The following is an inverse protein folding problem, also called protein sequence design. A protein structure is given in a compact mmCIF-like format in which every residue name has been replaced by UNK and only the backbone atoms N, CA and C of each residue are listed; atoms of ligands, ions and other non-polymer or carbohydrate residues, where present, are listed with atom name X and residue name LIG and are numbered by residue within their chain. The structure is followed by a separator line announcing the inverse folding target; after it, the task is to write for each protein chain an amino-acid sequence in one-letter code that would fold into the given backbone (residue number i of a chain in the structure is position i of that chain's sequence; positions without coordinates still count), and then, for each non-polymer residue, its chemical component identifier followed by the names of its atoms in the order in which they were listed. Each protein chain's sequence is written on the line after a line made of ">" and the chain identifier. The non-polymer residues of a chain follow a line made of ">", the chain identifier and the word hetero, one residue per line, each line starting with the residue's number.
data_IF_736584072158
#
_entry.id   IF_736584072158
#
_cell.length_a   1.000
_cell.length_b   1.000
_cell.length_c   1.000
_cell.angle_alpha   90.00
_cell.angle_beta   90.00
_cell.angle_gamma   90.00
#
_symmetry.space_group_name_H-M   'P 1'
#
loop_
_entity.id
_entity.type
_entity.pdbx_description
1 polymer ?
#
# COMPACT_ATOMS: atom_id res chain seq x y z
N UNK A 1 -8.85 7.41 23.50
CA UNK A 1 -8.57 6.24 24.03
C UNK A 1 -6.58 5.88 24.50
N UNK A 2 -6.23 5.84 22.70
CA UNK A 2 -4.36 5.95 23.45
C UNK A 2 -4.03 6.67 24.12
N UNK A 3 -4.40 8.45 24.30
CA UNK A 3 -3.87 8.98 24.89
C UNK A 3 -4.34 8.88 26.51
N UNK A 4 -5.32 8.61 26.79
CA UNK A 4 -5.64 8.11 28.25
C UNK A 4 -4.90 6.72 28.72
N UNK A 5 -4.05 5.86 27.99
CA UNK A 5 -3.60 4.92 27.53
C UNK A 5 -1.75 5.22 28.54
N UNK A 6 -1.70 6.30 27.45
CA UNK A 6 -0.63 6.43 27.59
C UNK A 6 -0.43 7.42 29.25
N UNK A 7 -0.85 8.47 29.09
CA UNK A 7 -1.23 9.12 30.39
C UNK A 7 -0.88 8.34 31.32
N UNK A 8 -2.03 7.18 32.15
CA UNK A 8 -1.77 6.23 32.99
C UNK A 8 -0.76 5.51 33.11
N UNK A 9 0.01 4.84 32.14
CA UNK A 9 0.85 4.34 32.25
C UNK A 9 2.42 4.75 32.40
N UNK A 10 1.99 6.30 31.42
CA UNK A 10 3.43 7.32 32.29
C UNK A 10 3.56 7.86 33.53
N UNK A 11 2.32 7.98 34.27
CA UNK A 11 2.10 8.09 35.74
C UNK A 11 2.64 6.86 36.37
N UNK A 12 2.19 5.68 36.32
CA UNK A 12 2.88 4.86 36.62
C UNK A 12 4.29 4.50 36.95
N UNK A 13 4.94 4.62 35.90
CA UNK A 13 6.77 4.59 35.59
C UNK A 13 7.09 5.43 36.29
N UNK A 14 6.47 6.84 36.26
CA UNK A 14 6.93 8.11 37.06
C UNK A 14 6.91 7.33 38.72
N UNK A 15 5.86 7.04 39.27
CA UNK A 15 5.40 6.77 40.75
C UNK A 15 6.25 5.34 40.82
N UNK A 16 6.04 4.52 40.19
CA UNK A 16 6.44 3.46 40.84
C UNK A 16 7.91 2.82 40.11
N UNK A 17 8.62 3.22 39.16
CA UNK A 17 9.36 2.91 38.20
C UNK A 17 9.28 2.23 37.96
N UNK A 18 10.29 1.55 37.06
CA UNK A 18 10.05 0.37 35.94
C UNK A 18 11.85 -0.11 34.99
N UNK A 19 11.31 -0.69 34.63
CA UNK A 19 12.53 -1.40 33.11
C UNK A 19 12.39 -0.15 31.99
N UNK A 20 13.58 0.29 32.71
CA UNK A 20 14.25 1.87 31.41
C UNK A 20 12.94 2.42 31.01
N UNK A 21 12.64 3.21 32.44
CA UNK A 21 11.53 4.24 31.82
C UNK A 21 11.30 5.40 31.24
N UNK A 22 13.02 5.54 30.89
CA UNK A 22 12.77 7.29 30.41
C UNK A 22 12.17 7.18 28.74
N UNK A 23 12.59 6.61 27.85
CA UNK A 23 11.36 6.70 26.87
C UNK A 23 10.20 6.90 26.86
N UNK A 24 9.50 6.38 28.10
CA UNK A 24 8.30 6.50 28.42
C UNK A 24 7.31 7.92 29.24
N UNK A 25 8.54 8.20 29.92
CA UNK A 25 8.81 9.40 30.96
C UNK A 25 8.85 11.09 30.01
N UNK A 26 9.52 10.74 28.99
CA UNK A 26 10.59 11.96 28.61
C UNK A 26 9.68 12.07 27.19
N UNK A 27 8.99 10.55 26.72
CA UNK A 27 8.33 11.16 25.01
C UNK A 27 7.34 12.73 25.64
N UNK A 28 7.97 13.02 24.80
CA UNK A 28 7.16 14.67 24.06
C UNK A 28 5.44 14.55 24.36
N UNK A 29 4.57 15.22 25.28
CA UNK A 29 3.35 15.18 24.78
C UNK A 29 2.39 16.14 25.65
N UNK A 30 3.04 17.49 24.97
CA UNK A 30 2.42 18.93 25.12
C UNK A 30 1.06 19.41 24.45
N UNK A 31 0.53 18.73 24.43
CA UNK A 31 -0.89 18.85 23.89
C UNK A 31 -1.86 19.43 25.21
N UNK A 32 -2.48 20.60 24.67
CA UNK A 32 -3.96 21.59 25.29
C UNK A 32 -4.19 20.50 26.37
N UNK A 33 -4.81 19.57 25.74
CA UNK A 33 -5.31 17.80 26.61
C UNK A 33 -5.14 17.31 26.33
N UNK A 34 -4.05 16.67 27.24
CA UNK A 34 -3.16 15.37 27.35
C UNK A 34 -3.53 13.70 27.03
N UNK A 35 -5.35 14.14 27.84
CA UNK A 35 -6.16 12.54 27.56
C UNK A 35 -7.05 12.65 26.31
N UNK A 36 -7.11 13.78 25.54
CA UNK A 36 -7.76 14.15 24.57
C UNK A 36 -7.39 15.09 23.61
N UNK A 37 -5.82 14.43 23.16
CA UNK A 37 -5.03 15.50 22.24
C UNK A 37 -5.92 16.14 20.71
N UNK A 38 -5.91 17.31 19.89
CA UNK A 38 -6.56 17.77 19.10
C UNK A 38 -5.97 17.34 18.05
N UNK A 39 -6.59 17.02 16.84
CA UNK A 39 -6.25 16.87 15.21
C UNK A 39 -5.21 17.58 14.54
N UNK A 40 -5.66 18.99 15.27
CA UNK A 40 -5.04 20.19 14.60
C UNK A 40 -3.30 20.40 15.53
N UNK A 41 -3.23 19.91 16.53
CA UNK A 41 -2.31 19.99 17.29
C UNK A 41 -1.24 18.79 16.56
N UNK A 42 -1.92 17.27 16.26
CA UNK A 42 -0.85 16.20 16.26
C UNK A 42 -0.96 17.00 14.52
N UNK A 43 -1.13 17.54 13.44
CA UNK A 43 -1.29 18.17 12.24
C UNK A 43 -0.01 19.11 12.30
N UNK A 44 0.18 20.32 12.78
CA UNK A 44 0.77 21.06 13.56
C UNK A 44 2.88 20.30 13.19
N UNK A 45 2.30 19.20 14.67
CA UNK A 45 3.46 18.47 15.20
C UNK A 45 4.35 17.84 13.80
N UNK A 46 3.01 17.09 13.23
CA UNK A 46 3.71 16.18 11.91
C UNK A 46 4.86 17.27 10.65
N UNK A 47 3.39 18.49 10.74
CA UNK A 47 3.83 19.39 9.44
C UNK A 47 5.60 19.96 9.97
N UNK A 48 5.60 19.88 11.49
CA UNK A 48 7.04 20.53 11.96
C UNK A 48 6.65 21.96 12.03
N UNK A 49 7.47 22.50 12.93
CA UNK A 49 8.32 23.60 13.70
C UNK A 49 9.44 24.31 13.88
N UNK A 50 9.64 25.67 13.81
CA UNK A 50 11.29 26.00 14.28
C UNK A 50 10.76 26.29 15.31
N UNK A 51 11.80 25.80 16.36
CA UNK A 51 12.32 25.57 17.64
C UNK A 51 13.09 26.80 17.87
N UNK A 52 13.95 27.08 16.93
CA UNK A 52 14.96 28.55 16.99
C UNK A 52 14.61 29.54 15.90
N UNK A 53 15.20 30.78 15.81
CA UNK A 53 15.55 31.69 14.26
C UNK A 53 15.81 30.66 14.12
N UNK A 54 15.56 30.58 12.40
CA UNK A 54 16.24 30.17 11.21
C UNK A 54 16.46 31.23 10.23
N UNK A 55 18.05 31.21 10.23
CA UNK A 55 18.26 32.05 9.16
C UNK A 55 18.28 31.55 7.77
N UNK A 56 17.81 32.16 6.43
CA UNK A 56 18.32 32.17 5.25
C UNK A 56 19.61 31.10 5.28
N UNK A 57 19.80 30.01 4.19
CA UNK A 57 21.28 29.01 4.20
C UNK A 57 21.60 30.02 3.32
N UNK A 58 21.41 31.06 2.43
CA UNK A 58 21.93 31.87 1.47
C UNK A 58 22.42 33.07 2.00
N UNK A 59 21.80 33.76 2.74
CA UNK A 59 21.92 34.88 3.42
C UNK A 59 21.37 35.11 4.99
N UNK A 60 22.52 34.27 5.57
CA UNK A 60 22.33 34.75 7.02
C UNK A 60 21.50 35.86 7.62
N UNK A 61 21.56 36.94 7.48
CA UNK A 61 21.20 38.10 7.60
C UNK A 61 19.71 38.16 7.70
N UNK A 62 19.07 37.17 6.99
CA UNK A 62 17.37 36.91 6.75
C UNK A 62 17.21 35.87 7.56
N UNK A 63 15.87 36.41 8.48
CA UNK A 63 15.61 34.93 9.29
C UNK A 63 14.23 34.83 8.46
N UNK A 64 13.95 33.05 7.93
CA UNK A 64 13.21 32.79 7.22
C UNK A 64 11.92 32.31 8.26
N UNK A 65 12.33 32.05 9.74
CA UNK A 65 11.30 31.65 10.51
C UNK A 65 11.65 31.78 11.81
N UNK A 66 11.13 32.37 12.69
CA UNK A 66 11.39 32.67 14.03
C UNK A 66 10.57 31.29 14.57
N UNK A 67 10.96 31.25 16.06
CA UNK A 67 11.02 30.12 16.83
C UNK A 67 9.11 30.01 17.32
N UNK A 68 8.61 29.01 16.92
CA UNK A 68 7.52 28.90 17.43
C UNK A 68 6.38 28.32 15.93
N UNK A 69 7.34 29.06 14.95
CA UNK A 69 6.52 29.14 13.32
C UNK A 69 6.49 27.74 13.19
N UNK A 70 5.22 27.51 12.23
CA UNK A 70 5.22 26.51 10.95
C UNK A 70 6.33 26.43 10.12
N UNK A 71 7.06 25.45 9.78
CA UNK A 71 8.05 25.07 8.39
C UNK A 71 6.96 25.42 7.27
N UNK A 72 7.49 26.24 6.18
CA UNK A 72 6.75 26.19 4.85
C UNK A 72 6.83 24.80 4.21
N UNK A 73 7.97 23.66 4.61
CA UNK A 73 8.69 22.78 3.76
C UNK A 73 9.58 21.98 4.25
N UNK A 74 10.12 20.85 3.71
CA UNK A 74 11.00 19.75 4.42
C UNK A 74 12.16 20.93 4.00
N UNK A 75 12.60 21.61 2.93
CA UNK A 75 13.77 22.36 2.86
C UNK A 75 13.91 23.09 3.92
N UNK A 76 13.41 23.57 4.88
CA UNK A 76 13.65 24.44 5.74
C UNK A 76 13.83 23.35 7.36
N UNK A 77 14.22 22.36 7.20
CA UNK A 77 14.46 20.91 8.27
C UNK A 77 16.17 21.01 8.18
N UNK A 78 16.39 20.82 9.75
CA UNK A 78 17.84 20.65 10.00
C UNK A 78 18.35 19.79 10.44
N UNK A 79 19.46 19.12 10.99
CA UNK A 79 20.11 18.41 11.57
C UNK A 79 20.71 18.93 13.02
N UNK A 80 20.44 20.10 13.52
CA UNK A 80 21.61 20.75 14.40
C UNK A 80 20.33 20.97 15.34
N UNK A 81 18.94 20.35 15.43
CA UNK A 81 18.14 20.48 16.63
C UNK A 81 16.79 21.81 16.51
N UNK A 82 17.58 22.76 15.59
CA UNK A 82 16.77 24.23 15.53
C UNK A 82 15.23 23.86 14.76
N UNK A 83 15.03 22.65 14.47
CA UNK A 83 13.50 22.51 13.53
C UNK A 83 13.10 20.83 14.63
N UNK A 84 11.60 21.12 14.26
CA UNK A 84 11.05 19.55 14.48
C UNK A 84 10.62 18.99 13.49
N UNK A 85 9.47 18.19 13.21
CA UNK A 85 8.91 17.12 12.31
C UNK A 85 8.35 15.92 12.72
N UNK A 86 7.21 15.85 13.14
CA UNK A 86 7.06 14.30 13.24
C UNK A 86 7.16 13.64 12.01
N UNK A 87 6.63 14.16 10.82
CA UNK A 87 7.20 13.08 9.21
C UNK A 87 7.29 14.03 8.21
N UNK A 88 8.81 14.29 7.84
CA UNK A 88 9.64 14.99 7.16
C UNK A 88 8.58 15.22 5.69
N UNK A 89 8.42 14.28 5.21
CA UNK A 89 6.89 14.31 3.88
C UNK A 89 5.99 14.96 3.74
N UNK A 90 5.92 15.38 5.24
CA UNK A 90 4.46 16.04 4.98
C UNK A 90 4.95 17.39 6.35
N UNK A 91 5.73 18.12 6.22
CA UNK A 91 6.40 18.91 6.62
C UNK A 91 5.88 20.48 5.27
N UNK A 92 5.15 21.01 6.11
CA UNK A 92 4.45 22.03 5.05
C UNK A 92 2.88 21.79 5.30
N UNK A 93 2.54 20.76 5.15
CA UNK A 93 0.80 20.44 5.36
C UNK A 93 0.20 21.24 6.07
N UNK A 94 0.62 21.37 7.31
CA UNK A 94 0.18 22.79 7.73
C UNK A 94 1.31 23.88 7.70
N UNK A 95 1.67 24.97 7.26
CA UNK A 95 2.46 25.55 7.17
C UNK A 95 1.96 26.98 7.95
N UNK A 96 2.93 28.05 7.42
CA UNK A 96 2.90 29.33 7.67
C UNK A 96 1.48 30.26 7.42
N UNK A 97 0.60 29.46 6.30
CA UNK A 97 -0.79 30.40 5.75
C UNK A 97 -1.45 29.24 6.50
N UNK A 98 -1.44 28.58 7.22
CA UNK A 98 -2.59 27.71 7.36
C UNK A 98 -1.87 26.27 7.35
N UNK A 99 -4.06 25.81 7.25
CA UNK A 99 -3.78 24.40 7.24
C UNK A 99 -4.09 24.21 5.77
N UNK A 100 -2.96 23.87 4.65
CA UNK A 100 -3.51 23.23 3.28
C UNK A 100 -3.79 21.84 2.91
N UNK A 101 -4.41 21.10 3.43
CA UNK A 101 -4.97 20.20 3.91
C UNK A 101 -6.53 20.34 3.65
N UNK A 102 -6.91 21.58 4.29
CA UNK A 102 -8.15 21.63 4.06
C UNK A 102 -8.49 22.43 3.21
N UNK A 103 -7.98 22.90 2.18
CA UNK A 103 -7.79 23.76 0.34
C UNK A 103 -9.49 23.12 0.10
N UNK A 104 -10.10 24.09 -0.56
CA UNK A 104 -11.21 23.67 -1.48
C UNK A 104 -11.72 23.91 -2.69
N UNK A 105 -10.49 24.18 -3.14
CA UNK A 105 -10.34 24.89 -4.92
C UNK A 105 -9.35 24.03 -5.68
N UNK A 106 -11.25 23.55 -6.31
CA UNK A 106 -10.83 22.62 -7.65
C UNK A 106 -10.43 23.11 -8.72
N UNK A 107 -10.30 24.74 -8.95
CA UNK A 107 -9.34 24.94 -10.06
C UNK A 107 -8.40 24.16 -10.89
N UNK A 108 -8.76 23.44 -12.55
CA UNK A 108 -7.89 22.82 -13.26
C UNK A 108 -7.60 24.35 -14.70
N UNK A 109 -6.81 24.99 -14.61
CA UNK A 109 -6.64 26.08 -15.17
C UNK A 109 -6.16 25.46 -16.80
N UNK A 110 -5.46 24.26 -16.75
CA UNK A 110 -4.68 23.18 -17.31
C UNK A 110 -5.64 22.51 -18.65
N UNK A 111 -6.76 22.22 -17.95
CA UNK A 111 -7.71 21.13 -18.27
C UNK A 111 -6.88 19.72 -18.18
N UNK A 112 -5.72 19.26 -17.46
CA UNK A 112 -5.46 17.98 -17.48
C UNK A 112 -5.46 17.12 -16.42
N UNK A 113 -6.48 17.57 -15.45
CA UNK A 113 -7.09 16.87 -14.14
C UNK A 113 -6.23 17.46 -12.61
N UNK A 114 -5.10 18.27 -12.96
CA UNK A 114 -4.46 18.48 -11.95
C UNK A 114 -5.18 20.03 -10.84
N UNK A 115 -5.47 19.20 -9.87
CA UNK A 115 -6.25 20.27 -8.91
C UNK A 115 -5.29 20.71 -7.77
N UNK A 116 -4.15 21.61 -7.91
CA UNK A 116 -3.18 21.40 -7.20
C UNK A 116 -3.58 22.38 -5.84
N UNK A 117 -4.68 23.61 -5.86
CA UNK A 117 -5.00 24.18 -4.62
C UNK A 117 -6.63 23.50 -3.77
N UNK A 118 -6.42 22.39 -4.26
CA UNK A 118 -7.33 20.99 -3.80
C UNK A 118 -6.95 20.13 -2.67
N UNK A 119 -7.22 20.51 -1.20
CA UNK A 119 -6.25 19.46 -0.30
C UNK A 119 -4.78 19.73 -0.63
N UNK A 120 -3.89 18.95 0.24
CA UNK A 120 -2.49 18.88 -0.08
C UNK A 120 -1.74 17.73 -0.25
N UNK A 121 -1.38 17.34 -1.23
CA UNK A 121 -0.57 16.11 -1.53
C UNK A 121 1.33 15.72 -1.21
N UNK A 122 1.54 15.43 -0.53
CA UNK A 122 2.96 14.91 -0.48
C UNK A 122 3.75 13.97 -1.84
N UNK A 123 5.15 14.70 -1.77
CA UNK A 123 5.92 15.53 -1.23
C UNK A 123 5.71 17.09 -1.73
N UNK A 124 5.60 17.87 -0.88
CA UNK A 124 5.36 19.54 -1.10
C UNK A 124 4.40 19.76 -2.60
N UNK A 125 3.07 19.49 -2.48
CA UNK A 125 2.07 19.42 -2.87
C UNK A 125 2.33 19.14 -4.55
N UNK A 126 3.43 18.34 -4.96
CA UNK A 126 3.60 17.51 -6.15
C UNK A 126 2.42 16.92 -6.54
N UNK A 127 2.07 15.99 -7.42
CA UNK A 127 0.87 15.48 -7.76
C UNK A 127 0.89 14.25 -8.87
N UNK A 128 2.21 14.92 -9.65
CA UNK A 128 3.13 13.43 -10.04
C UNK A 128 4.11 13.83 -10.19
N UNK A 129 4.73 12.33 -9.87
CA UNK A 129 5.76 12.32 -9.19
C UNK A 129 6.77 11.63 -10.48
N UNK A 130 7.73 11.81 -9.89
CA UNK A 130 9.10 11.99 -11.43
C UNK A 130 8.66 13.16 -12.01
N UNK A 131 7.70 14.39 -12.66
CA UNK A 131 6.89 14.60 -13.91
C UNK A 131 8.31 15.48 -14.07
N UNK A 132 9.83 16.00 -14.08
CA UNK A 132 10.83 15.97 -14.56
C UNK A 132 11.01 14.62 -15.97
N UNK A 133 10.43 13.81 -15.62
CA UNK A 133 10.56 12.78 -16.84
C UNK A 133 9.76 12.77 -17.98
N UNK A 134 8.39 14.04 -17.49
CA UNK A 134 7.94 14.61 -18.57
C UNK A 134 8.43 15.10 -20.02
N UNK A 135 9.44 15.53 -19.64
CA UNK A 135 10.91 16.65 -20.78
C UNK A 135 11.39 15.62 -21.62
N UNK A 136 12.19 16.44 -22.44
CA UNK A 136 13.44 15.79 -22.69
C UNK A 136 14.93 15.82 -22.15
N UNK A 137 15.88 16.40 -22.28
CA UNK A 137 17.19 16.60 -22.18
C UNK A 137 16.99 18.19 -21.49
N UNK A 138 16.67 19.16 -22.54
CA UNK A 138 16.74 20.08 -22.87
C UNK A 138 15.49 20.82 -22.36
N UNK A 139 14.70 19.85 -21.41
CA UNK A 139 13.03 20.59 -21.12
C UNK A 139 12.21 21.12 -21.41
N UNK A 140 12.13 20.60 -22.40
CA UNK A 140 10.94 20.67 -23.74
C UNK A 140 9.88 19.01 -23.36
N UNK A 141 8.98 19.45 -23.20
CA UNK A 141 7.82 18.80 -22.48
C UNK A 141 7.46 17.72 -24.09
N UNK A 142 7.80 16.33 -23.30
CA UNK A 142 7.29 15.23 -24.66
C UNK A 142 5.94 15.23 -25.15
N UNK A 143 4.85 15.72 -24.70
CA UNK A 143 3.44 16.20 -25.11
C UNK A 143 2.81 17.26 -24.63
N UNK A 144 3.29 18.19 -25.49
CA UNK A 144 3.11 19.33 -25.38
C UNK A 144 1.08 19.98 -25.36
N UNK A 145 0.68 18.91 -25.37
CA UNK A 145 -0.89 18.91 -25.00
C UNK A 145 -1.01 18.29 -23.52
N UNK A 146 -0.18 17.98 -22.60
CA UNK A 146 -0.54 17.34 -21.59
C UNK A 146 0.82 18.03 -20.53
N UNK A 147 1.50 19.11 -20.71
CA UNK A 147 2.38 20.31 -20.12
C UNK A 147 2.60 19.60 -18.92
N UNK A 148 2.73 18.92 -17.74
CA UNK A 148 3.25 18.81 -16.65
C UNK A 148 4.22 19.74 -16.05
N UNK A 149 5.45 20.30 -16.33
CA UNK A 149 6.67 21.08 -16.13
C UNK A 149 7.11 21.29 -17.64
N UNK A 150 8.06 22.49 -17.83
CA UNK A 150 8.96 22.94 -18.26
C UNK A 150 9.74 23.68 -18.38
N UNK A 151 11.55 23.86 -18.36
CA UNK A 151 12.31 24.74 -18.54
C UNK A 151 11.73 25.94 -18.83
N UNK A 152 11.58 27.18 -18.81
CA UNK A 152 11.42 28.32 -18.83
C UNK A 152 12.71 29.37 -19.40
N UNK A 153 14.10 28.88 -19.30
CA UNK A 153 15.32 29.76 -19.08
C UNK A 153 15.94 29.79 -18.21
N UNK A 154 15.10 29.69 -16.69
CA UNK A 154 15.66 29.71 -15.38
C UNK A 154 15.30 28.97 -14.33
N UNK A 155 13.80 28.79 -14.47
CA UNK A 155 13.34 27.93 -13.79
C UNK A 155 12.53 27.14 -14.14
N UNK A 156 12.06 25.77 -13.30
CA UNK A 156 11.13 24.68 -13.44
C UNK A 156 9.53 24.95 -13.49
N UNK A 157 8.74 24.82 -14.38
CA UNK A 157 7.32 25.32 -13.75
C UNK A 157 6.63 24.67 -14.85
N UNK A 158 5.20 25.22 -14.41
CA UNK A 158 4.08 24.84 -15.10
C UNK A 158 2.86 24.17 -14.47
N UNK A 159 2.19 23.43 -15.01
CA UNK A 159 0.30 22.98 -14.28
C UNK A 159 1.03 21.99 -12.87
N UNK A 160 2.19 21.66 -12.90
CA UNK A 160 2.38 20.60 -11.25
C UNK A 160 3.51 21.65 -10.77
N UNK A 161 3.76 21.28 -9.70
CA UNK A 161 5.04 21.69 -8.56
C UNK A 161 5.91 20.81 -9.24
N UNK A 162 7.30 21.30 -9.62
CA UNK A 162 8.16 20.58 -10.23
C UNK A 162 8.79 19.49 -9.04
N UNK A 163 9.00 18.17 -8.96
CA UNK A 163 9.65 17.04 -8.74
C UNK A 163 10.90 17.04 -9.06
N UNK A 164 11.69 18.32 -8.96
CA UNK A 164 12.88 18.67 -9.37
C UNK A 164 13.66 19.99 -8.79
N UNK A 165 14.88 20.12 -8.29
CA UNK A 165 15.30 20.90 -7.76
C UNK A 165 14.97 22.67 -9.02
N UNK A 166 14.23 23.35 -8.48
CA UNK A 166 13.52 24.41 -8.98
C UNK A 166 14.76 25.43 -10.56
N UNK A 167 15.56 25.20 -9.90
CA UNK A 167 16.93 26.22 -10.82
C UNK A 167 17.75 25.14 -11.33
N UNK A 168 17.52 24.23 -11.46
CA UNK A 168 18.27 23.02 -11.93
C UNK A 168 18.82 23.36 -13.87
N UNK A 169 19.40 24.04 -14.31
CA UNK A 169 19.56 23.83 -15.57
C UNK A 169 19.79 22.83 -16.41
N UNK A 170 18.48 22.27 -17.18
CA UNK A 170 18.60 21.17 -18.39
C UNK A 170 20.00 20.74 -18.70
N UNK A 171 21.23 21.36 -19.01
CA UNK A 171 22.13 21.33 -19.55
C UNK A 171 23.51 20.52 -18.67
N UNK A 172 22.75 20.76 -16.65
CA UNK A 172 23.81 20.06 -16.01
C UNK A 172 23.45 18.87 -16.21
N UNK A 173 22.95 18.12 -16.60
CA UNK A 173 22.63 16.63 -16.56
C UNK A 173 22.66 15.59 -15.45
N UNK A 174 21.82 16.58 -14.31
CA UNK A 174 20.87 16.30 -13.05
C UNK A 174 19.77 14.99 -13.60
N UNK A 175 19.69 14.14 -13.17
CA UNK A 175 18.57 13.22 -13.37
C UNK A 175 17.27 13.04 -12.94
N UNK A 176 16.18 12.77 -13.70
CA UNK A 176 14.48 12.87 -13.07
C UNK A 176 14.39 12.05 -11.64
N UNK A 177 14.96 11.21 -11.06
CA UNK A 177 14.37 10.61 -10.26
C UNK A 177 15.27 10.99 -8.84
N UNK A 178 15.11 12.22 -7.92
CA UNK A 178 15.90 12.65 -7.25
C UNK A 178 16.22 12.11 -5.95
N UNK A 179 15.09 10.94 -5.28
CA UNK A 179 15.14 10.61 -4.79
C UNK A 179 16.29 8.70 -4.65
N UNK A 180 17.17 8.69 -5.70
CA UNK A 180 17.88 7.96 -6.64
C UNK A 180 19.31 7.85 -6.07
N UNK A 181 20.05 7.89 -5.27
CA UNK A 181 21.53 8.27 -5.43
C UNK A 181 22.45 8.15 -7.09
N UNK A 182 22.06 7.68 -8.52
CA UNK A 182 22.51 7.85 -9.49
C UNK A 182 21.35 8.63 -10.30
N UNK A 183 20.34 9.21 -9.37
CA UNK A 183 19.41 10.30 -10.77
C UNK A 183 18.51 9.90 -11.62
N UNK A 184 18.51 8.25 -11.71
CA UNK A 184 17.96 7.83 -12.54
C UNK A 184 16.80 6.63 -11.96
N UNK A 185 15.97 6.00 -13.26
CA UNK A 185 15.37 4.93 -13.15
C UNK A 185 15.79 3.70 -13.02
N UNK A 186 16.01 2.31 -12.20
CA UNK A 186 16.76 1.38 -12.17
C UNK A 186 15.78 0.41 -13.55
N UNK A 187 16.41 0.30 -14.55
CA UNK A 187 16.10 -0.87 -15.35
C UNK A 187 16.46 -2.19 -14.91
N UNK A 188 17.63 -2.29 -14.00
CA UNK A 188 18.55 -3.13 -13.22
C UNK A 188 18.25 -2.82 -11.76
N UNK A 189 17.72 -3.91 -10.96
CA UNK A 189 17.32 -3.33 -9.56
C UNK A 189 18.81 -3.48 -8.58
N UNK A 190 20.10 -4.04 -8.96
CA UNK A 190 21.32 -4.23 -8.35
C UNK A 190 20.66 -5.16 -7.54
N UNK A 191 21.18 -5.12 -6.00
CA UNK A 191 20.75 -5.97 -4.78
C UNK A 191 19.65 -5.39 -3.94
N UNK A 192 18.54 -4.90 -4.34
CA UNK A 192 17.75 -3.80 -3.41
C UNK A 192 16.54 -4.81 -3.83
N UNK A 193 16.56 -6.24 -4.50
CA UNK A 193 15.61 -7.15 -4.41
C UNK A 193 16.13 -8.41 -3.85
N UNK A 194 15.44 -9.18 -2.98
CA UNK A 194 16.11 -10.70 -2.44
C UNK A 194 16.10 -11.50 -3.40
N UNK A 195 15.32 -11.52 -4.43
CA UNK A 195 14.91 -12.85 -5.53
C UNK A 195 15.83 -12.46 -6.75
N UNK A 196 16.52 -11.28 -7.24
CA UNK A 196 17.21 -10.88 -8.08
C UNK A 196 17.01 -9.64 -8.34
N UNK A 197 17.91 -9.08 -9.08
CA UNK A 197 18.10 -7.75 -10.26
C UNK A 197 16.91 -7.22 -11.28
N UNK A 198 16.28 -8.44 -12.00
CA UNK A 198 15.66 -8.30 -13.08
C UNK A 198 14.53 -9.81 -12.64
N UNK A 199 13.25 -9.18 -12.50
CA UNK A 199 11.97 -9.80 -12.32
C UNK A 199 11.77 -11.00 -13.02
N UNK A 200 11.79 -12.48 -12.78
CA UNK A 200 12.15 -13.51 -12.78
C UNK A 200 10.53 -14.46 -12.50
N UNK A 201 9.92 -15.73 -13.75
CA UNK A 201 8.55 -16.16 -12.99
C UNK A 201 9.07 -17.14 -12.14
N UNK A 202 8.62 -17.26 -11.17
CA UNK A 202 7.78 -18.55 -10.25
C UNK A 202 6.81 -18.91 -9.79
N UNK A 203 6.51 -19.80 -9.48
CA UNK A 203 4.87 -20.54 -9.56
C UNK A 203 4.66 -20.03 -8.10
N UNK A 204 3.80 -20.34 -7.56
CA UNK A 204 2.92 -20.05 -6.73
C UNK A 204 3.62 -21.09 -5.41
N UNK A 205 3.54 -21.13 -3.80
CA UNK A 205 3.97 -22.38 -3.00
C UNK A 205 2.77 -23.59 -3.42
N UNK A 206 2.14 -22.90 -3.49
CA UNK A 206 0.55 -24.48 -4.08
C UNK A 206 0.38 -23.85 -5.41
N UNK A 207 1.12 -24.76 -6.82
CA UNK A 207 0.73 -24.67 -8.06
C UNK A 207 0.05 -26.31 -8.22
N UNK A 208 -0.83 -25.59 -9.06
CA UNK A 208 -1.12 -27.22 -10.15
C UNK A 208 -0.08 -28.19 -10.83
N UNK A 209 0.84 -27.34 -10.96
CA UNK A 209 2.33 -27.85 -11.79
C UNK A 209 3.42 -28.41 -11.16
N UNK A 210 3.83 -29.46 -11.65
CA UNK A 210 5.01 -30.29 -10.89
C UNK A 210 6.34 -29.37 -10.93
N UNK A 211 6.46 -28.82 -12.24
CA UNK A 211 7.64 -28.26 -12.44
C UNK A 211 7.36 -27.04 -13.11
N UNK A 212 7.96 -25.55 -12.96
CA UNK A 212 7.72 -24.45 -13.36
C UNK A 212 8.43 -24.54 -14.79
N UNK A 213 7.75 -23.85 -16.43
CA UNK A 213 7.73 -24.76 -17.21
C UNK A 213 9.15 -23.68 -17.77
N UNK A 214 8.99 -22.63 -17.48
CA UNK A 214 10.79 -22.09 -17.70
C UNK A 214 12.01 -22.42 -17.21
N UNK A 215 11.81 -23.30 -16.24
CA UNK A 215 13.04 -23.83 -15.21
C UNK A 215 12.92 -24.83 -15.09
N UNK A 216 12.64 -25.90 -16.10
CA UNK A 216 12.00 -27.61 -15.81
C UNK A 216 12.80 -28.32 -15.36
N UNK A 217 13.95 -28.00 -15.45
CA UNK A 217 15.53 -28.97 -15.00
C UNK A 217 15.65 -28.49 -13.25
N UNK A 218 15.09 -27.46 -13.39
CA UNK A 218 15.87 -26.59 -12.15
C UNK A 218 14.35 -26.94 -10.59
N UNK A 219 14.54 -27.60 -9.57
CA UNK A 219 13.80 -27.61 -8.76
C UNK A 219 13.05 -26.44 -7.69
N UNK A 220 15.09 -25.85 -7.50
CA UNK A 220 14.82 -24.74 -6.43
C UNK A 220 14.28 -23.80 -7.26
N UNK A 221 14.15 -23.55 -8.29
CA UNK A 221 13.28 -22.49 -9.51
C UNK A 221 12.04 -22.77 -9.36
N UNK A 222 11.48 -23.66 -8.58
CA UNK A 222 9.48 -23.72 -8.54
C UNK A 222 8.43 -22.56 -8.22
N UNK A 223 9.43 -22.49 -6.80
CA UNK A 223 8.59 -21.35 -5.99
C UNK A 223 9.81 -20.07 -6.32
N UNK A 224 9.53 -18.92 -5.41
CA UNK A 224 10.88 -17.54 -5.16
C UNK A 224 12.03 -18.44 -4.30
N UNK A 225 12.99 -19.35 -4.57
CA UNK A 225 14.19 -18.93 -3.86
C UNK A 225 14.89 -18.01 -2.79
N UNK A 226 14.10 -16.88 -2.79
CA UNK A 226 14.17 -15.68 -1.94
C UNK A 226 13.47 -16.38 -0.98
N UNK A 227 12.34 -16.78 -0.49
CA UNK A 227 10.92 -16.60 0.13
C UNK A 227 11.40 -17.74 1.12
N UNK A 228 11.00 -16.90 2.13
CA UNK A 228 10.79 -17.28 4.14
C UNK A 228 9.65 -18.69 4.41
N UNK A 229 10.19 -19.57 4.60
CA UNK A 229 8.70 -20.45 4.98
C UNK A 229 9.46 -21.22 5.76
N UNK A 230 8.59 -21.34 7.04
CA UNK A 230 8.69 -21.70 8.40
C UNK A 230 8.15 -23.57 8.16
N UNK A 231 9.07 -24.26 8.54
CA UNK A 231 8.94 -25.68 8.75
C UNK A 231 7.50 -26.12 8.88
N UNK A 232 6.42 -26.03 9.95
CA UNK A 232 5.56 -26.13 10.41
C UNK A 232 4.64 -25.91 8.81
N UNK A 233 4.74 -24.32 8.50
CA UNK A 233 4.12 -23.97 6.77
C UNK A 233 4.04 -25.09 5.87
N UNK A 234 5.07 -25.11 6.10
CA UNK A 234 5.71 -26.40 4.20
C UNK A 234 4.87 -27.08 4.78
N UNK A 235 4.60 -27.81 5.68
CA UNK A 235 4.27 -28.88 5.75
C UNK A 235 2.59 -28.95 5.97
N UNK A 236 1.70 -27.83 6.28
CA UNK A 236 0.97 -27.34 5.59
C UNK A 236 0.62 -26.94 4.16
N UNK A 237 1.23 -27.28 3.61
CA UNK A 237 1.10 -26.58 1.82
C UNK A 237 0.32 -28.14 1.20
N UNK A 238 -0.63 -28.09 1.14
CA UNK A 238 -1.85 -28.71 -0.31
C UNK A 238 -1.00 -29.31 -1.36
N UNK A 239 -1.27 -30.20 -2.13
CA UNK A 239 -0.54 -30.69 -3.14
C UNK A 239 -1.49 -30.75 -4.33
N UNK A 240 -1.25 -31.09 -5.22
CA UNK A 240 -2.29 -30.62 -6.74
C UNK A 240 -3.16 -32.11 -6.61
N UNK A 241 -2.81 -33.24 -6.11
CA UNK A 241 -3.49 -34.53 -6.23
C UNK A 241 -4.83 -34.70 -5.25
N UNK A 242 -4.45 -33.89 -4.25
CA UNK A 242 -5.19 -33.21 -2.87
C UNK A 242 -6.22 -32.57 -3.35
N UNK A 243 -5.80 -30.98 -3.81
CA UNK A 243 -6.52 -29.85 -3.88
C UNK A 243 -6.11 -29.35 -5.73
N UNK A 244 -7.10 -30.11 -6.25
CA UNK A 244 -6.48 -29.74 -8.15
C UNK A 244 -7.13 -28.50 -8.33
N UNK A 245 -7.75 -27.51 -7.78
CA UNK A 245 -8.23 -26.09 -8.24
C UNK A 245 -7.38 -25.07 -7.93
N UNK A 246 -7.14 -24.27 -8.55
CA UNK A 246 -6.38 -22.67 -7.95
C UNK A 246 -7.32 -21.71 -7.37
N UNK A 247 -7.00 -21.37 -6.58
CA UNK A 247 -7.93 -20.87 -5.42
C UNK A 247 -7.54 -19.02 -5.89
N UNK A 248 -8.38 -18.03 -5.61
CA UNK A 248 -7.65 -16.57 -5.71
C UNK A 248 -8.59 -15.76 -4.05
N UNK A 249 -8.30 -14.94 -3.86
CA UNK A 249 -9.54 -14.10 -2.87
C UNK A 249 -9.88 -12.72 -3.31
N UNK A 250 -10.67 -11.98 -3.19
CA UNK A 250 -10.57 -10.82 -3.99
C UNK A 250 -12.07 -10.29 -3.21
N UNK A 251 -12.23 -8.86 -3.69
CA UNK A 251 -13.47 -8.14 -2.72
C UNK A 251 -14.49 -7.96 -4.07
N UNK A 252 -16.10 -7.46 -3.31
CA UNK A 252 -17.02 -7.17 -4.04
C UNK A 252 -17.05 -5.74 -3.83
N UNK A 253 -17.39 -4.88 -4.52
CA UNK A 253 -17.56 -3.04 -4.77
C UNK A 253 -18.73 -2.85 -3.52
N UNK A 254 -19.87 -4.16 -2.74
CA UNK A 254 -20.71 -3.60 -1.95
C UNK A 254 -20.24 -3.88 -0.75
N UNK A 255 -18.75 -4.26 -0.77
CA UNK A 255 -18.50 -4.68 0.98
C UNK A 255 -16.76 -4.40 0.65
N UNK A 256 -16.31 -3.82 1.85
CA UNK A 256 -15.62 -3.21 2.60
C UNK A 256 -14.66 -4.54 3.93
N UNK A 257 -13.75 -5.31 3.17
CA UNK A 257 -13.42 -6.39 4.20
C UNK A 257 -14.36 -7.35 4.99
N UNK A 258 -14.15 -6.89 6.33
CA UNK A 258 -15.21 -7.49 6.92
C UNK A 258 -15.82 -6.93 7.52
N UNK A 259 -15.77 -5.69 7.27
CA UNK A 259 -16.54 -4.11 7.90
C UNK A 259 -17.89 -3.67 7.67
N UNK A 260 -17.88 -3.66 6.34
CA UNK A 260 -19.60 -3.35 5.78
C UNK A 260 -20.75 -4.43 6.14
N UNK A 261 -20.34 -5.88 6.39
CA UNK A 261 -21.45 -6.59 6.96
C UNK A 261 -22.03 -6.24 8.07
N UNK A 262 -21.66 -5.30 8.54
CA UNK A 262 -22.47 -5.00 9.75
C UNK A 262 -23.22 -3.65 9.71
N UNK A 263 -23.20 -3.54 8.49
CA UNK A 263 -24.17 -1.95 7.78
C UNK A 263 -25.31 -2.45 6.76
N UNK A 264 -26.24 -2.73 7.12
CA UNK A 264 -27.37 -3.16 6.78
C UNK A 264 -27.87 -3.19 5.23
N UNK A 265 -27.88 -1.83 4.71
CA UNK A 265 -28.10 -1.71 3.21
C UNK A 265 -26.60 -2.59 2.87
N UNK A 266 -25.34 -2.62 3.00
CA UNK A 266 -24.67 -3.66 2.28
C UNK A 266 -25.32 -5.22 2.38
N UNK A 267 -25.37 -5.49 3.80
CA UNK A 267 -26.24 -6.70 4.07
C UNK A 267 -26.73 -7.10 3.76
N UNK A 268 -27.43 -6.25 2.49
CA UNK A 268 -29.43 -6.51 2.06
C UNK A 268 -28.82 -6.96 0.12
N UNK A 269 -27.73 -6.10 0.02
CA UNK A 269 -27.30 -6.03 -1.72
C UNK A 269 -26.02 -7.27 -1.39
N UNK A 270 -25.53 -7.94 -0.86
CA UNK A 270 -24.85 -9.19 -0.87
C UNK A 270 -25.03 -9.71 0.41
N UNK A 271 -25.31 -10.73 0.69
CA UNK A 271 -26.55 -11.04 1.68
C UNK A 271 -25.23 -12.39 2.61
N UNK A 272 -24.91 -13.23 1.94
CA UNK A 272 -24.53 -14.30 1.83
C UNK A 272 -22.79 -14.57 1.39
N UNK A 273 -22.41 -15.32 2.09
CA UNK A 273 -20.95 -15.66 1.25
C UNK A 273 -21.58 -16.90 -0.04
N UNK A 274 -20.66 -16.22 -0.81
CA UNK A 274 -20.55 -17.63 -2.20
C UNK A 274 -19.16 -17.65 -3.01
N UNK A 275 -18.64 -18.39 -3.53
CA UNK A 275 -17.68 -18.77 -3.95
C UNK A 275 -18.37 -18.95 -5.75
N UNK A 276 -17.49 -18.09 -6.67
CA UNK A 276 -17.45 -17.98 -8.26
C UNK A 276 -17.08 -19.18 -8.65
N UNK A 277 -17.81 -20.33 -9.41
CA UNK A 277 -17.13 -21.75 -10.07
C UNK A 277 -17.18 -21.60 -11.60
N UNK A 278 -16.52 -22.01 -12.19
CA UNK A 278 -16.55 -22.09 -13.89
C UNK A 278 -17.52 -22.76 -14.31
N UNK A 279 -18.27 -22.74 -15.33
CA UNK A 279 -19.39 -23.46 -15.72
C UNK A 279 -18.87 -24.91 -15.79
N UNK A 280 -17.67 -24.95 -16.55
CA UNK A 280 -17.04 -26.52 -16.60
C UNK A 280 -16.43 -27.06 -15.81
N UNK A 281 -16.11 -26.58 -14.43
CA UNK A 281 -15.53 -27.03 -13.34
C UNK A 281 -17.29 -27.52 -12.86
N UNK A 282 -18.07 -26.87 -12.62
CA UNK A 282 -19.34 -26.91 -12.04
C UNK A 282 -20.28 -28.36 -13.02
N UNK A 283 -19.92 -27.98 -14.37
CA UNK A 283 -20.50 -29.32 -14.73
C UNK A 283 -19.47 -30.84 -14.63
N UNK A 284 -18.62 -30.66 -14.68
CA UNK A 284 -17.53 -31.60 -14.12
C UNK A 284 -17.95 -32.38 -12.61
N UNK A 285 -18.09 -31.62 -11.93
CA UNK A 285 -18.08 -31.65 -10.21
C UNK A 285 -19.90 -32.04 -9.94
N UNK A 286 -20.94 -31.97 -11.00
CA UNK A 286 -22.14 -32.01 -10.98
C UNK A 286 -22.68 -30.73 -10.03
N UNK A 287 -22.71 -29.62 -9.64
CA UNK A 287 -22.84 -28.27 -8.85
C UNK A 287 -23.57 -27.47 -9.40
N UNK A 288 -25.03 -27.90 -9.23
CA UNK A 288 -25.67 -26.37 -9.96
C UNK A 288 -25.63 -25.50 -9.13
N UNK A 289 -25.93 -24.32 -9.99
CA UNK A 289 -25.71 -22.57 -9.73
C UNK A 289 -26.86 -22.63 -8.25
N UNK A 290 -26.31 -21.96 -7.44
CA UNK A 290 -26.85 -21.51 -6.14
C UNK A 290 -26.67 -22.91 -4.80
N UNK A 291 -26.06 -24.47 -5.54
CA UNK A 291 -26.01 -25.26 -4.33
C UNK A 291 -25.21 -24.87 -3.23
N UNK A 292 -24.98 -25.49 -2.23
CA UNK A 292 -24.14 -25.59 -1.17
C UNK A 292 -22.47 -26.19 -1.80
N UNK A 293 -21.85 -25.85 -1.60
CA UNK A 293 -20.17 -26.54 -1.89
C UNK A 293 -19.62 -26.49 -0.41
N UNK A 294 -18.77 -27.44 -0.43
CA UNK A 294 -17.69 -27.02 0.55
C UNK A 294 -16.13 -26.83 -0.02
N UNK A 295 -15.45 -25.66 0.31
CA UNK A 295 -14.23 -25.31 -0.52
C UNK A 295 -13.18 -26.05 0.61
N UNK A 296 -12.30 -26.26 0.36
CA UNK A 296 -11.30 -27.19 1.72
C UNK A 296 -10.09 -26.75 0.91
N UNK A 297 -9.18 -26.69 1.70
CA UNK A 297 -7.43 -26.78 1.31
C UNK A 297 -7.38 -27.73 2.93
N UNK A 298 -5.45 -27.87 2.40
CA UNK A 298 -5.15 -28.53 3.56
C UNK A 298 -4.90 -28.43 5.23
N UNK A 299 -5.25 -26.82 5.54
CA UNK A 299 -5.54 -25.64 6.55
C UNK A 299 -6.97 -26.08 7.14
N UNK A 300 -8.17 -26.10 6.20
CA UNK A 300 -9.24 -25.81 6.80
C UNK A 300 -10.43 -26.04 5.51
N UNK A 301 -11.78 -25.82 5.94
CA UNK A 301 -12.24 -25.94 4.97
C UNK A 301 -13.63 -24.59 5.00
N UNK A 302 -14.74 -24.25 4.09
CA UNK A 302 -15.46 -23.58 4.16
C UNK A 302 -16.68 -23.90 3.59
N UNK A 303 -17.92 -23.43 3.70
CA UNK A 303 -18.80 -24.02 3.21
C UNK A 303 -19.70 -22.39 2.62
N UNK A 304 -20.31 -22.07 1.54
CA UNK A 304 -20.65 -21.28 1.00
C UNK A 304 -21.89 -21.54 -0.77
N UNK A 305 -22.51 -20.45 -0.82
CA UNK A 305 -23.39 -21.01 -2.12
C UNK A 305 -22.45 -21.19 -3.38
N UNK A 306 -22.60 -22.01 -4.21
CA UNK A 306 -21.60 -22.15 -5.32
C UNK A 306 -22.62 -20.89 -6.63
N UNK A 307 -22.02 -19.94 -7.08
CA UNK A 307 -22.04 -18.72 -8.25
C UNK A 307 -21.44 -19.56 -9.44
N UNK A 308 -22.46 -20.34 -10.00
CA UNK A 308 -22.03 -20.87 -11.39
C UNK A 308 -21.82 -20.00 -12.69
N UNK A 309 -20.73 -19.76 -13.53
CA UNK A 309 -20.55 -18.53 -14.24
C UNK A 309 -19.76 -18.89 -15.15
N UNK A 310 -20.11 -18.01 -16.57
CA UNK A 310 -18.87 -18.48 -17.80
C UNK A 310 -17.84 -17.20 -17.36
N UNK A 311 -17.94 -16.50 -16.50
CA UNK A 311 -16.94 -15.51 -16.20
C UNK A 311 -15.30 -15.93 -15.99
N UNK A 312 -15.71 -17.29 -15.30
CA UNK A 312 -14.47 -17.83 -15.11
C UNK A 312 -14.72 -18.71 -15.94
N UNK A 313 -13.20 -18.94 -16.78
CA UNK A 313 -13.58 -20.47 -17.32
C UNK A 313 -11.66 -21.27 -17.16
N UNK A 314 -11.50 -21.93 -17.43
CA UNK A 314 -10.19 -23.01 -17.27
C UNK A 314 -9.55 -22.61 -18.47
N UNK A 315 -8.07 -22.53 -17.65
CA UNK A 315 -7.38 -21.91 -18.55
C UNK A 315 -6.29 -23.69 -19.02
N UNK A 316 -6.18 -23.68 -20.56
CA UNK A 316 -4.93 -24.48 -20.55
C UNK A 316 -3.63 -23.96 -20.25
N UNK A 317 -3.12 -25.07 -19.58
CA UNK A 317 -1.48 -24.71 -18.90
C UNK A 317 -0.91 -26.31 -19.08
N UNK A 318 0.48 -26.89 -19.74
CA UNK A 318 0.88 -27.58 -19.90
C UNK A 318 0.57 -29.11 -20.17
N UNK A 319 -0.75 -28.74 -21.38
CA UNK A 319 -1.83 -29.65 -21.77
C UNK A 319 -2.88 -29.95 -20.95
N UNK A 320 -3.19 -29.02 -19.54
CA UNK A 320 -3.82 -29.64 -18.95
C UNK A 320 -4.78 -28.35 -18.59
N UNK A 321 -6.13 -28.56 -18.34
CA UNK A 321 -7.29 -27.89 -17.92
C UNK A 321 -7.30 -27.85 -16.12
N UNK A 322 -6.80 -26.21 -16.13
CA UNK A 322 -6.69 -25.61 -15.00
C UNK A 322 -7.57 -24.87 -14.38
N UNK A 323 -8.23 -25.16 -13.68
CA UNK A 323 -9.55 -24.65 -13.24
C UNK A 323 -9.56 -23.44 -11.83
N UNK A 324 -9.95 -22.38 -11.89
CA UNK A 324 -9.86 -21.37 -10.53
C UNK A 324 -11.31 -21.34 -10.21
N UNK A 325 -11.14 -21.40 -8.53
CA UNK A 325 -12.52 -20.70 -7.93
C UNK A 325 -12.08 -19.32 -7.38
N UNK A 326 -13.16 -18.98 -7.39
CA UNK A 326 -13.04 -17.24 -7.16
C UNK A 326 -13.87 -17.34 -5.69
N UNK A 327 -13.06 -16.35 -4.61
CA UNK A 327 -13.77 -16.46 -3.50
C UNK A 327 -13.30 -14.94 -2.43
N UNK A 328 -14.47 -14.26 -2.51
CA UNK A 328 -15.15 -12.79 -2.15
C UNK A 328 -14.62 -13.12 -0.29
N UNK A 329 -13.91 -11.86 0.33
CA UNK A 329 -13.49 -12.20 1.46
C UNK A 329 -14.52 -11.38 2.70
N UNK A 330 -15.61 -11.24 2.19
CA UNK A 330 -16.49 -10.51 2.77
C UNK A 330 -17.10 -11.25 3.97
N UNK A 331 -17.59 -12.23 4.41
CA UNK A 331 -18.25 -12.73 5.49
C UNK A 331 -17.15 -13.11 6.80
N UNK A 332 -18.22 -13.73 7.63
CA UNK A 332 -17.80 -14.56 9.17
C UNK A 332 -19.06 -14.85 9.83
N UNK A 333 -18.20 -14.63 11.19
CA UNK A 333 -19.05 -15.10 12.18
C UNK A 333 -19.92 -13.84 13.32
N UNK A 334 -19.84 -12.50 12.59
CA UNK A 334 -20.22 -11.92 13.37
C UNK A 334 -20.68 -10.37 12.45
N UNK A 335 -21.68 -9.93 12.51
CA UNK A 335 -22.40 -8.64 11.37
C UNK A 335 -23.91 -9.03 11.47
N UNK A 336 -24.35 -8.21 10.51
CA UNK A 336 -25.88 -8.48 10.00
C UNK A 336 -26.39 -9.03 8.76
N UNK A 337 -25.15 -9.17 8.16
CA UNK A 337 -25.19 -10.36 6.77
C UNK A 337 -25.72 -11.55 7.16
N UNK A 338 -25.80 -12.81 6.77
CA UNK A 338 -25.96 -14.19 7.18
C UNK A 338 -24.04 -14.66 7.58
N UNK A 339 -24.53 -15.82 8.67
CA UNK A 339 -23.35 -15.78 9.02
C UNK A 339 -22.48 -16.71 7.92
N UNK A 340 -20.98 -16.32 8.03
CA UNK A 340 -19.95 -17.60 6.97
C UNK A 340 -18.76 -17.32 7.42
N UNK A 341 -17.94 -17.84 6.58
CA UNK A 341 -16.67 -18.46 7.15
C UNK A 341 -15.86 -16.94 6.79
N UNK A 342 -14.34 -16.99 7.28
CA UNK A 342 -13.31 -16.42 7.15
C UNK A 342 -13.08 -17.02 5.87
N UNK A 343 -12.73 -16.82 4.52
CA UNK A 343 -11.96 -17.22 3.81
C UNK A 343 -10.32 -17.18 3.98
N UNK A 344 -9.52 -16.67 5.06
CA UNK A 344 -8.44 -17.01 5.11
C UNK A 344 -8.28 -18.20 6.08
N UNK A 345 -9.19 -18.83 6.31
CA UNK A 345 -8.89 -20.43 6.36
C UNK A 345 -8.52 -21.34 5.84
N UNK A 346 -8.76 -20.87 4.36
CA UNK A 346 -7.91 -21.73 3.29
C UNK A 346 -6.51 -21.44 2.56
N UNK A 347 -5.79 -19.86 3.44
CA UNK A 347 -5.14 -19.17 2.49
C UNK A 347 -3.65 -19.81 2.85
N UNK A 348 -2.45 -19.32 2.37
CA UNK A 348 -1.44 -20.45 3.06
C UNK A 348 -0.65 -19.61 3.86
N UNK A 349 0.28 -19.55 4.62
CA UNK A 349 1.10 -18.93 5.22
C UNK A 349 2.64 -19.22 5.02
N UNK A 350 2.77 -18.29 3.84
CA UNK A 350 3.60 -17.73 3.26
C UNK A 350 3.50 -16.42 2.40
N UNK A 351 4.28 -15.67 2.37
CA UNK A 351 4.93 -14.38 1.52
C UNK A 351 5.94 -13.99 0.63
N UNK A 352 5.65 -13.06 0.15
CA UNK A 352 6.68 -12.12 -0.53
C UNK A 352 8.22 -12.05 -0.05
N UNK A 353 8.69 -12.50 -1.15
CA UNK A 353 10.23 -12.11 -0.21
C UNK A 353 10.93 -11.45 0.81
N UNK A 354 10.34 -10.25 -0.03
CA UNK A 354 10.68 -8.79 0.36
C UNK A 354 9.85 -8.80 1.35
N UNK A 355 8.95 -8.42 1.52
CA UNK A 355 7.89 -7.80 2.23
C UNK A 355 6.83 -8.46 3.44
N UNK A 356 7.36 -10.24 2.98
CA UNK A 356 6.23 -11.17 3.72
C UNK A 356 4.68 -10.59 4.08
N UNK A 357 4.54 -9.93 2.71
CA UNK A 357 3.18 -9.83 2.15
C UNK A 357 2.44 -11.35 2.12
N UNK A 358 1.16 -11.64 2.94
CA UNK A 358 0.95 -13.08 1.88
C UNK A 358 0.31 -13.29 0.82
N UNK A 359 0.80 -14.75 0.54
CA UNK A 359 0.48 -15.44 -1.26
C UNK A 359 -1.43 -15.66 -1.24
N UNK A 360 -2.18 -14.46 -0.58
CA UNK A 360 -3.71 -14.67 -0.98
C UNK A 360 -4.58 -14.88 -2.24
N UNK A 361 -3.74 -14.49 -3.45
CA UNK A 361 -4.33 -14.91 -4.23
C UNK A 361 -3.81 -15.91 -5.72
N UNK A 362 -3.17 -16.45 -5.51
CA UNK A 362 -2.75 -17.98 -5.85
C UNK A 362 -2.26 -18.88 -4.92
N UNK A 363 -3.67 -20.35 -4.59
CA UNK A 363 -3.22 -21.19 -4.03
C UNK A 363 -4.09 -22.45 -4.17
N UNK A 364 -3.94 -23.71 -3.63
CA UNK A 364 -5.06 -24.71 -3.66
C UNK A 364 -5.76 -24.93 -2.86
N UNK A 365 -6.63 -25.64 -3.80
CA UNK A 365 -8.25 -26.05 -3.16
C UNK A 365 -8.80 -26.91 -3.40
N UNK A 366 -9.82 -27.91 -3.04
CA UNK A 366 -10.83 -28.75 -3.39
C UNK A 366 -12.26 -28.35 -3.30
N UNK A 367 -13.08 -28.63 -4.14
CA UNK A 367 -14.47 -28.20 -4.12
C UNK A 367 -15.26 -29.55 -4.31
N UNK A 368 -16.39 -29.57 -3.34
CA UNK A 368 -16.84 -30.70 -3.37
C UNK A 368 -18.61 -29.95 -2.66
N UNK A 369 -19.31 -31.14 -3.44
CA UNK A 369 -20.91 -30.58 -3.01
C UNK A 369 -21.49 -31.32 -1.38
N UNK A 370 -21.76 -30.29 -0.80
CA UNK A 370 -22.35 -30.55 0.52
C UNK A 370 -24.04 -31.11 0.64
#
# INVERSE_FOLDING_TARGET
>A
IMAGLLVRLRDMYRKDGGAFPDPIVNLTWKYAQPESPDPEELAREYSGSALKELPDPKDPTKIIRKAGEQLAGFAELRDDGSTQSGCWIFCGAWGPTGNLMARRDNADPTGIGNTVNWAWAWPANRRVLYNRASCDTHGKPFNPKRKLIAWNGSTWGGADVPDFKLDENPDNGMGPFIMNPEGVARFFARGNMAEGPFPEHYEPFETPLAANPLSPNQPQALNNPAARVFKQDREAFGKADKFPHVATTYRLTEHFHYWTKHVRLNAITQPEQFVEIGAALADELGIGNGSRVRVSSNRGHIEAVAMVTKRIKPLMIEGKQVHTVGMPIHWGFLGVAKPGYLTNTLTPFVGDANTQTPEFKSFLVKVEKV
#
